data_IF_674223424655
#
_entry.id   IF_674223424655
#
_cell.length_a   1.000
_cell.length_b   1.000
_cell.length_c   1.000
_cell.angle_alpha   90.00
_cell.angle_beta   90.00
_cell.angle_gamma   90.00
#
_symmetry.space_group_name_H-M   'P 1'
#
loop_
_entity.id
_entity.type
_entity.pdbx_description
1 polymer ?
#
# COMPACT_ATOMS: atom_id res chain seq x y z
N UNK A 1 -17.90 -19.91 -0.22
CA UNK A 1 -17.45 -19.25 -1.55
C UNK A 1 -19.01 -18.12 -2.56
N UNK A 2 -18.58 -16.77 -3.23
CA UNK A 2 -19.00 -15.94 -3.12
C UNK A 2 -20.36 -16.51 -4.61
N UNK A 3 -20.13 -17.36 -5.31
CA UNK A 3 -20.96 -17.37 -6.17
C UNK A 3 -21.90 -18.46 -6.51
N UNK A 4 -21.86 -19.33 -5.24
CA UNK A 4 -22.38 -20.38 -4.78
C UNK A 4 -23.79 -19.87 -5.19
N UNK A 5 -24.62 -21.10 -5.70
CA UNK A 5 -26.21 -20.68 -5.97
C UNK A 5 -26.75 -20.43 -5.22
N UNK A 6 -26.40 -21.88 -3.69
CA UNK A 6 -26.86 -21.93 -2.35
C UNK A 6 -27.17 -20.93 -1.28
N UNK A 7 -25.75 -20.73 -1.31
CA UNK A 7 -25.29 -20.03 -0.04
C UNK A 7 -24.22 -19.56 -0.53
N UNK A 8 -24.04 -18.51 -1.91
CA UNK A 8 -23.38 -17.73 -2.61
C UNK A 8 -23.79 -16.20 -2.27
N UNK A 9 -23.43 -15.06 -2.50
CA UNK A 9 -24.26 -13.71 -2.52
C UNK A 9 -24.59 -13.43 -3.48
N UNK A 10 -26.35 -13.26 -3.21
CA UNK A 10 -27.20 -13.17 -4.22
C UNK A 10 -26.92 -11.52 -4.95
N UNK A 11 -26.17 -10.37 -4.69
CA UNK A 11 -25.92 -9.32 -5.30
C UNK A 11 -24.64 -9.55 -6.29
N UNK A 12 -23.59 -10.13 -5.65
CA UNK A 12 -22.63 -10.25 -6.42
C UNK A 12 -22.49 -11.34 -7.50
N UNK A 13 -23.66 -12.47 -7.59
CA UNK A 13 -24.41 -13.05 -8.79
C UNK A 13 -24.98 -12.36 -10.00
N UNK A 14 -26.30 -11.43 -9.09
CA UNK A 14 -26.64 -10.58 -9.68
C UNK A 14 -25.54 -9.50 -10.75
N UNK A 15 -24.90 -8.98 -10.39
CA UNK A 15 -23.75 -8.14 -10.40
C UNK A 15 -22.86 -8.33 -12.17
N UNK A 16 -21.94 -10.06 -11.06
CA UNK A 16 -20.84 -10.10 -12.17
C UNK A 16 -21.37 -11.91 -12.58
N UNK A 17 -21.43 -12.41 -13.71
CA UNK A 17 -21.26 -13.75 -13.76
C UNK A 17 -19.93 -14.08 -13.29
N UNK A 18 -19.76 -15.17 -12.62
CA UNK A 18 -18.38 -16.10 -12.06
C UNK A 18 -17.21 -16.11 -12.83
N UNK A 19 -17.40 -16.19 -14.13
CA UNK A 19 -16.10 -16.31 -15.08
C UNK A 19 -15.87 -15.32 -15.50
N UNK A 20 -16.54 -14.53 -15.66
CA UNK A 20 -16.16 -13.04 -16.21
C UNK A 20 -15.78 -11.90 -14.79
N UNK A 21 -16.03 -12.50 -13.98
CA UNK A 21 -15.51 -12.09 -12.26
C UNK A 21 -13.77 -12.34 -12.39
N UNK A 22 -13.84 -13.62 -12.47
CA UNK A 22 -12.31 -14.74 -12.78
C UNK A 22 -11.65 -13.82 -13.66
N UNK A 23 -12.10 -14.17 -15.14
CA UNK A 23 -11.36 -13.23 -16.21
C UNK A 23 -10.73 -11.72 -16.02
N UNK A 24 -11.60 -11.05 -15.53
CA UNK A 24 -11.39 -9.41 -14.87
C UNK A 24 -10.09 -9.77 -14.06
N UNK A 25 -10.34 -10.11 -12.96
CA UNK A 25 -9.40 -10.13 -11.91
C UNK A 25 -7.91 -10.48 -12.10
N UNK A 26 -7.66 -11.77 -13.53
CA UNK A 26 -6.92 -12.30 -13.82
C UNK A 26 -5.73 -11.31 -14.64
N UNK A 27 -6.58 -10.67 -15.41
CA UNK A 27 -6.18 -9.96 -16.15
C UNK A 27 -6.52 -8.62 -16.24
N UNK A 28 -6.62 -7.45 -15.00
CA UNK A 28 -6.39 -6.51 -14.59
C UNK A 28 -4.99 -5.95 -14.74
N UNK A 29 -4.48 -4.81 -15.18
CA UNK A 29 -3.54 -4.03 -15.21
C UNK A 29 -3.53 -2.56 -15.34
N UNK A 30 -2.54 -2.10 -14.27
CA UNK A 30 -3.33 -0.31 -14.52
C UNK A 30 -1.44 0.24 -14.32
N UNK A 31 -0.80 -0.46 -15.52
CA UNK A 31 0.56 0.01 -16.40
C UNK A 31 0.31 -0.29 -17.65
N UNK A 32 0.89 0.16 -18.25
CA UNK A 32 1.61 -0.07 -19.93
C UNK A 32 2.78 -0.84 -20.16
N UNK A 33 1.95 -1.85 -20.77
CA UNK A 33 2.96 -3.06 -21.00
C UNK A 33 4.02 -2.64 -21.80
N UNK A 34 4.27 -1.55 -22.65
CA UNK A 34 5.63 -0.89 -23.43
C UNK A 34 6.51 -0.28 -22.76
N UNK A 35 6.13 0.18 -21.61
CA UNK A 35 7.04 1.02 -20.44
C UNK A 35 6.90 0.26 -19.08
N UNK A 36 6.53 -1.25 -19.01
CA UNK A 36 6.66 -1.53 -17.79
C UNK A 36 8.33 -2.31 -17.54
N UNK A 37 9.11 -2.71 -18.40
CA UNK A 37 10.49 -2.85 -18.11
C UNK A 37 11.21 -1.62 -17.53
N UNK A 38 11.16 -0.62 -18.29
CA UNK A 38 12.00 0.22 -17.79
C UNK A 38 11.50 1.03 -16.62
N UNK A 39 10.42 1.36 -16.01
CA UNK A 39 9.52 1.78 -15.29
C UNK A 39 9.81 0.60 -13.80
N UNK A 40 9.57 -0.69 -13.84
CA UNK A 40 10.35 -1.25 -12.58
C UNK A 40 11.65 -1.44 -12.26
N UNK A 41 12.81 -1.20 -13.40
CA UNK A 41 14.25 -0.99 -13.35
C UNK A 41 14.35 0.51 -12.14
N UNK A 42 13.37 1.77 -12.12
CA UNK A 42 13.49 2.68 -11.87
C UNK A 42 12.71 2.48 -10.10
N UNK A 43 11.43 2.28 -10.16
CA UNK A 43 10.51 2.29 -9.17
C UNK A 43 9.84 0.16 -8.64
N UNK A 44 9.71 0.00 -7.44
CA UNK A 44 9.05 -0.97 -7.18
C UNK A 44 7.77 -1.06 -7.48
N UNK A 45 7.59 -0.02 -7.17
CA UNK A 45 5.70 0.03 -7.02
C UNK A 45 5.21 0.33 -8.36
N UNK A 46 6.05 0.31 -9.25
CA UNK A 46 5.83 1.00 -11.00
C UNK A 46 4.31 0.50 -11.31
N UNK A 47 4.03 -0.85 -10.76
CA UNK A 47 2.83 -1.35 -11.53
C UNK A 47 1.34 -0.54 -11.12
N UNK A 48 1.43 0.06 -10.06
CA UNK A 48 0.41 0.66 -9.02
C UNK A 48 0.66 2.35 -9.01
N UNK A 49 1.45 2.52 -9.80
CA UNK A 49 1.91 3.73 -9.23
C UNK A 49 1.09 5.31 -9.32
N UNK A 50 0.90 5.30 -10.78
CA UNK A 50 -0.08 6.15 -11.05
C UNK A 50 -1.04 5.94 -10.37
N UNK A 51 -1.85 5.11 -10.54
CA UNK A 51 -3.14 4.80 -9.19
C UNK A 51 -2.88 5.72 -7.71
N UNK A 52 -1.40 4.90 -7.36
CA UNK A 52 -0.73 5.46 -5.89
C UNK A 52 -0.95 6.80 -5.69
N UNK A 53 0.02 7.64 -6.91
CA UNK A 53 -0.11 8.90 -6.95
C UNK A 53 -1.49 9.67 -6.83
N UNK A 54 -2.38 8.90 -7.84
CA UNK A 54 -3.97 10.05 -8.11
C UNK A 54 -4.47 9.51 -6.37
N UNK A 55 -4.15 8.72 -5.97
CA UNK A 55 -5.18 8.43 -4.41
C UNK A 55 -4.35 9.12 -3.47
N UNK A 56 -3.24 9.82 -3.57
CA UNK A 56 -2.49 10.37 -2.60
C UNK A 56 -3.21 11.89 -3.01
N UNK A 57 -3.17 12.19 -4.27
CA UNK A 57 -3.50 13.56 -4.79
C UNK A 57 -5.06 14.10 -3.90
N UNK A 58 -5.89 12.83 -4.34
CA UNK A 58 -7.39 13.26 -3.71
C UNK A 58 -7.45 13.24 -1.96
N UNK A 59 -6.32 12.65 -1.22
CA UNK A 59 -6.29 12.57 -0.16
C UNK A 59 -6.18 13.90 0.79
N UNK A 60 -4.93 14.46 -0.06
CA UNK A 60 -4.68 15.88 -0.16
C UNK A 60 -5.85 16.80 -0.49
N UNK A 61 -6.29 16.56 -1.46
CA UNK A 61 -6.91 17.71 -2.00
C UNK A 61 -8.35 17.74 -1.46
N UNK A 62 -8.93 16.90 -0.57
CA UNK A 62 -10.43 16.52 0.14
C UNK A 62 -10.55 16.66 1.52
N UNK A 63 -9.14 16.93 2.14
CA UNK A 63 -9.08 16.93 3.29
C UNK A 63 -7.49 17.57 4.20
N UNK A 64 -8.21 18.79 4.88
CA UNK A 64 -6.76 19.24 5.55
C UNK A 64 -6.56 19.10 6.45
N UNK A 65 -5.90 18.41 7.15
CA UNK A 65 -5.70 17.88 8.74
C UNK A 65 -5.67 18.66 9.49
N UNK A 66 -6.19 18.95 10.97
CA UNK A 66 -5.94 19.71 11.99
C UNK A 66 -3.95 19.23 12.91
N UNK A 67 -3.86 20.24 13.66
CA UNK A 67 -2.35 20.18 14.63
C UNK A 67 -2.42 18.03 14.93
N UNK A 68 -3.26 17.43 14.88
CA UNK A 68 -2.65 16.05 15.26
C UNK A 68 -3.16 14.89 14.69
N UNK A 69 -1.71 14.25 14.38
CA UNK A 69 -1.63 13.53 13.26
C UNK A 69 -1.14 12.11 13.89
N UNK A 70 -1.23 11.05 13.32
CA UNK A 70 -0.79 9.68 13.94
C UNK A 70 -0.27 9.24 13.03
N UNK A 71 1.25 8.51 13.10
CA UNK A 71 1.99 7.60 12.03
C UNK A 71 1.82 6.07 12.87
N UNK A 72 1.31 5.18 12.06
CA UNK A 72 1.31 3.90 12.72
C UNK A 72 1.46 2.41 11.17
N UNK A 73 2.26 1.47 11.24
CA UNK A 73 2.53 0.32 10.58
C UNK A 73 1.38 -0.03 10.07
N UNK A 74 0.95 -0.60 8.56
CA UNK A 74 -0.38 -1.94 8.27
C UNK A 74 0.29 -2.86 7.83
N UNK A 75 0.66 -3.80 8.34
CA UNK A 75 0.99 -5.40 7.33
C UNK A 75 -0.11 -5.57 6.73
N UNK A 76 -0.27 -5.43 4.83
CA UNK A 76 -1.42 -6.30 4.67
C UNK A 76 -0.82 -7.67 4.10
N UNK A 77 -1.72 -8.38 4.44
CA UNK A 77 -1.54 -9.51 4.46
C UNK A 77 -1.18 -10.24 3.07
N UNK A 78 -0.08 -11.11 2.66
CA UNK A 78 0.45 -11.09 0.80
C UNK A 78 1.36 -11.77 1.16
N UNK A 79 1.41 -13.04 0.36
CA UNK A 79 2.23 -14.45 0.03
C UNK A 79 2.86 -14.27 -1.22
N UNK A 80 2.39 -13.41 -2.22
CA UNK A 80 2.89 -13.89 -3.74
C UNK A 80 4.77 -13.33 -3.61
N UNK A 81 5.36 -13.31 -4.71
CA UNK A 81 6.20 -13.35 -5.24
C UNK A 81 7.14 -11.93 -5.43
N UNK A 82 7.08 -11.06 -4.23
CA UNK A 82 7.64 -9.72 -4.76
C UNK A 82 8.77 -9.34 -3.51
N UNK A 83 9.55 -8.27 -4.02
CA UNK A 83 10.71 -7.98 -3.54
C UNK A 83 10.88 -7.58 -1.89
N UNK A 84 9.61 -6.56 -1.62
CA UNK A 84 9.41 -6.21 -0.48
C UNK A 84 8.24 -6.27 0.37
N UNK A 85 8.14 -7.58 -0.04
CA UNK A 85 7.64 -8.54 1.30
C UNK A 85 8.19 -8.50 3.06
N UNK A 86 7.51 -7.96 3.95
CA UNK A 86 8.59 -7.98 5.22
C UNK A 86 7.65 -8.84 6.13
N UNK A 87 8.37 -9.96 7.14
CA UNK A 87 8.00 -10.82 7.98
C UNK A 87 8.04 -9.65 9.22
N UNK A 88 6.87 -9.45 9.76
CA UNK A 88 6.47 -9.23 11.32
C UNK A 88 6.05 -10.42 12.37
N UNK A 89 6.91 -10.86 13.06
CA UNK A 89 6.28 -11.78 13.81
C UNK A 89 5.42 -11.67 14.93
N UNK A 90 5.54 -10.43 15.42
CA UNK A 90 4.30 -10.02 16.32
C UNK A 90 2.73 -9.61 15.80
N UNK A 91 2.12 -9.80 14.46
CA UNK A 91 1.18 -9.98 13.40
C UNK A 91 0.66 -10.97 13.50
N UNK A 92 -0.42 -11.04 13.68
CA UNK A 92 -1.19 -12.30 13.23
C UNK A 92 -0.91 -12.66 12.00
N UNK A 93 -0.88 -12.33 10.89
CA UNK A 93 -0.65 -12.24 9.55
C UNK A 93 0.79 -11.84 9.53
N UNK A 94 2.14 -12.73 9.37
CA UNK A 94 3.12 -12.37 10.14
C UNK A 94 3.82 -12.17 8.39
N UNK A 95 3.25 -12.45 7.32
CA UNK A 95 3.96 -12.19 6.06
C UNK A 95 3.37 -11.02 5.14
N UNK A 96 3.86 -9.80 4.70
CA UNK A 96 2.84 -8.88 3.85
C UNK A 96 3.40 -7.75 3.54
N UNK A 97 2.79 -6.83 3.04
CA UNK A 97 3.22 -5.02 2.00
C UNK A 97 3.13 -4.51 3.53
N UNK A 98 4.36 -4.22 4.25
CA UNK A 98 4.30 -2.88 5.27
C UNK A 98 4.16 -2.02 4.00
N UNK A 99 2.77 -0.94 5.37
CA UNK A 99 2.69 0.45 4.46
C UNK A 99 2.65 1.30 6.07
N UNK A 100 3.52 2.15 5.62
CA UNK A 100 3.38 3.43 7.27
C UNK A 100 2.59 4.14 6.75
N UNK A 101 1.61 4.50 7.54
CA UNK A 101 0.18 5.95 7.77
C UNK A 101 0.08 7.02 8.25
N UNK A 102 0.42 8.11 7.85
CA UNK A 102 0.21 9.19 8.43
C UNK A 102 -1.14 9.62 8.40
N UNK A 103 -2.13 9.25 9.86
CA UNK A 103 -3.33 9.47 9.63
C UNK A 103 -3.63 10.62 10.64
N UNK A 104 -5.35 11.42 10.21
CA UNK A 104 -5.77 12.28 11.04
C UNK A 104 -5.79 11.55 12.45
N UNK A 105 -5.57 11.71 13.65
CA UNK A 105 -5.98 11.55 15.18
C UNK A 105 -7.19 11.72 15.64
N UNK A 106 -8.30 11.90 15.02
CA UNK A 106 -9.62 12.11 15.72
C UNK A 106 -10.96 11.69 14.85
N UNK A 107 -10.56 11.39 13.85
CA UNK A 107 -11.54 10.61 12.87
C UNK A 107 -10.79 9.51 11.52
N UNK A 108 -9.25 9.49 12.07
CA UNK A 108 -8.67 8.61 11.78
C UNK A 108 -8.73 8.38 10.02
N UNK A 109 -8.48 9.94 9.20
CA UNK A 109 -8.82 9.95 7.65
C UNK A 109 -7.23 9.91 7.13
N UNK A 110 -7.12 9.10 6.37
CA UNK A 110 -5.53 8.89 5.76
C UNK A 110 -5.05 10.26 4.93
N UNK A 111 -3.97 10.69 5.70
CA UNK A 111 -3.48 11.72 4.87
C UNK A 111 -2.27 11.32 3.86
N UNK A 112 -1.56 10.05 4.01
CA UNK A 112 -0.37 9.71 3.64
C UNK A 112 0.06 8.33 3.47
N UNK A 113 0.55 7.80 3.11
CA UNK A 113 0.55 6.33 2.44
C UNK A 113 2.63 6.21 1.91
N UNK A 114 3.26 5.39 2.93
CA UNK A 114 4.30 5.17 2.71
C UNK A 114 4.77 3.32 2.57
N UNK A 115 4.69 2.44 1.16
CA UNK A 115 5.21 1.40 1.56
C UNK A 115 6.30 1.51 1.62
N UNK A 116 6.85 0.11 2.54
CA UNK A 116 8.14 0.02 2.88
C UNK A 116 8.27 -1.09 1.79
N UNK A 117 9.63 -0.44 0.76
CA UNK A 117 10.39 -1.51 -0.60
C UNK A 117 11.45 -1.71 -0.15
N UNK A 118 11.92 -2.24 1.23
CA UNK A 118 13.48 -2.51 1.58
C UNK A 118 14.39 -1.77 1.74
N UNK A 119 15.69 -2.02 1.97
CA UNK A 119 16.55 -0.94 2.55
C UNK A 119 17.37 -0.31 1.42
N UNK A 120 17.25 1.33 1.00
CA UNK A 120 18.14 1.77 0.31
C UNK A 120 19.47 1.80 0.32
N UNK A 121 20.19 1.26 -0.65
CA UNK A 121 21.17 1.09 -0.19
C UNK A 121 22.61 2.15 -0.24
N UNK A 122 21.75 3.15 -0.42
CA UNK A 122 22.76 4.56 -0.52
C UNK A 122 22.48 5.83 0.67
N UNK A 123 22.07 4.96 1.79
CA UNK A 123 22.07 5.22 3.45
C UNK A 123 23.13 4.75 3.94
N UNK A 124 24.71 4.73 3.72
CA UNK A 124 25.58 4.12 4.06
C UNK A 124 25.43 4.87 6.03
N UNK A 125 25.53 3.69 6.82
CA UNK A 125 26.09 3.92 8.10
C UNK A 125 25.48 2.33 9.09
N UNK A 126 26.28 1.62 9.34
CA UNK A 126 25.57 -0.07 10.08
C UNK A 126 26.21 0.06 11.63
N UNK A 127 25.16 0.89 12.35
CA UNK A 127 25.14 0.13 14.09
C UNK A 127 23.90 0.79 14.86
N UNK A 128 23.48 1.84 14.83
CA UNK A 128 22.20 2.33 15.32
C UNK A 128 21.01 2.58 14.84
N UNK A 129 20.01 1.86 14.15
CA UNK A 129 19.49 2.10 13.27
C UNK A 129 17.77 2.37 13.79
N UNK A 130 17.56 1.08 14.11
CA UNK A 130 16.13 0.71 14.58
C UNK A 130 14.91 2.27 15.24
N UNK A 131 15.83 3.30 15.94
CA UNK A 131 15.14 4.71 16.02
C UNK A 131 14.94 5.58 14.72
N UNK A 132 16.31 5.65 13.86
CA UNK A 132 16.28 6.07 12.87
C UNK A 132 15.45 5.85 11.65
N UNK A 133 14.95 4.70 10.95
CA UNK A 133 14.42 4.83 10.27
C UNK A 133 12.70 5.03 10.44
N UNK A 134 12.01 4.90 12.16
CA UNK A 134 11.03 5.39 12.13
C UNK A 134 11.30 6.77 12.10
N UNK A 135 12.62 7.39 12.69
CA UNK A 135 12.41 8.98 12.71
C UNK A 135 12.46 9.33 11.05
N UNK A 136 12.66 8.79 10.34
CA UNK A 136 13.26 9.26 8.63
C UNK A 136 11.51 8.75 7.97
N UNK A 137 11.00 7.74 8.50
CA UNK A 137 9.58 7.52 7.77
C UNK A 137 8.63 8.93 8.36
N UNK A 138 8.86 9.40 9.64
CA UNK A 138 7.65 9.81 10.53
C UNK A 138 8.18 11.05 9.50
N UNK A 139 9.32 11.81 9.64
CA UNK A 139 9.54 13.07 8.54
C UNK A 139 9.27 12.96 7.48
N UNK A 140 9.55 11.93 6.37
CA UNK A 140 8.93 11.68 4.85
C UNK A 140 7.56 11.55 5.12
N UNK A 141 6.44 11.29 6.35
CA UNK A 141 5.27 10.99 6.56
C UNK A 141 4.41 12.32 6.54
N UNK A 142 5.25 13.25 7.29
CA UNK A 142 4.87 14.56 7.88
C UNK A 142 5.17 15.90 7.25
N UNK A 143 6.19 15.98 6.52
CA UNK A 143 7.36 16.47 6.12
C UNK A 143 6.00 18.13 5.39
N UNK A 144 5.15 17.97 5.26
CA UNK A 144 4.29 18.55 4.19
C UNK A 144 2.47 19.40 5.09
N UNK A 145 3.01 18.75 6.63
CA UNK A 145 1.91 19.04 7.59
C UNK A 145 2.32 20.34 8.62
N UNK A 146 3.80 20.61 8.44
CA UNK A 146 4.46 21.17 9.35
C UNK A 146 5.23 22.10 8.75
#
# INVERSE_FOLDING_TARGET
>A
MLFRPVDGNSLVRATFEMHRFSNLLNHLRLVDNATRTERRLRDLLASIRDVWNSFHDNMAKYYVPSQNITVDEQLVPFQGRVSFIQYIPTKLDRYGINIFWACHASNNYPLRALPYLGRDTTSAKPSQRSQSVAADEVSLLTDDFY
#
